data_IF_124929027778
#
_entry.id   IF_124929027778
#
_cell.length_a   1.000
_cell.length_b   1.000
_cell.length_c   1.000
_cell.angle_alpha   90.00
_cell.angle_beta   90.00
_cell.angle_gamma   90.00
#
_symmetry.space_group_name_H-M   'P 1'
#
loop_
_entity.id
_entity.type
_entity.pdbx_description
1 polymer ?
#
# COMPACT_ATOMS: atom_id res chain seq x y z
N UNK A 1 -29.67 2.50 11.29
CA UNK A 1 -28.96 0.93 11.20
C UNK A 1 -29.80 0.38 11.78
N UNK A 2 -29.62 -1.31 11.27
CA UNK A 2 -30.26 -1.73 12.36
C UNK A 2 -29.85 -2.49 13.12
N UNK A 3 -30.90 -2.69 14.56
CA UNK A 3 -30.36 -3.26 15.93
C UNK A 3 -30.05 -4.35 15.61
N UNK A 4 -28.88 -5.08 16.10
CA UNK A 4 -28.72 -6.55 15.50
C UNK A 4 -28.23 -6.82 17.57
N UNK A 5 -29.19 -7.53 17.52
CA UNK A 5 -29.29 -8.11 19.21
C UNK A 5 -28.59 -9.23 19.62
N UNK A 6 -28.45 -10.30 18.28
CA UNK A 6 -27.57 -11.44 18.27
C UNK A 6 -27.53 -12.08 17.23
N UNK A 7 -26.41 -13.01 16.89
CA UNK A 7 -26.05 -13.78 15.82
C UNK A 7 -25.97 -14.92 16.39
N UNK A 8 -26.71 -15.82 15.43
CA UNK A 8 -27.13 -17.48 15.80
C UNK A 8 -26.43 -18.36 14.90
N UNK A 9 -25.34 -19.06 14.93
CA UNK A 9 -24.43 -19.91 13.86
C UNK A 9 -24.81 -21.24 14.36
N UNK A 10 -25.57 -21.94 13.26
CA UNK A 10 -25.76 -23.28 13.02
C UNK A 10 -24.93 -24.39 13.10
N UNK A 11 -23.54 -24.77 13.48
CA UNK A 11 -22.57 -25.23 13.47
C UNK A 11 -21.59 -25.19 13.83
N UNK A 12 -20.46 -25.92 13.87
CA UNK A 12 -19.34 -25.42 14.28
C UNK A 12 -17.90 -25.13 13.09
N UNK A 13 -18.12 -26.58 12.31
CA UNK A 13 -16.94 -26.77 11.13
C UNK A 13 -17.85 -26.69 9.74
N UNK A 14 -17.27 -26.32 8.76
CA UNK A 14 -17.62 -26.13 7.59
C UNK A 14 -18.51 -27.56 6.89
N UNK A 15 -17.42 -28.74 7.07
CA UNK A 15 -17.94 -30.24 6.81
C UNK A 15 -19.64 -30.41 6.94
N UNK A 16 -19.63 -30.01 8.91
CA UNK A 16 -21.03 -30.29 9.54
C UNK A 16 -22.06 -29.47 9.09
N UNK A 17 -21.95 -28.59 8.00
CA UNK A 17 -22.78 -27.66 7.17
C UNK A 17 -23.62 -28.68 6.32
N UNK A 18 -24.67 -28.57 6.30
CA UNK A 18 -25.66 -28.87 5.38
C UNK A 18 -25.79 -28.39 4.24
N UNK A 19 -25.37 -26.71 4.21
CA UNK A 19 -25.04 -25.85 3.01
C UNK A 19 -23.82 -26.18 2.51
N UNK A 20 -22.23 -26.71 3.22
CA UNK A 20 -21.28 -27.14 2.61
C UNK A 20 -21.65 -27.91 1.43
N UNK A 21 -22.09 -28.65 1.25
CA UNK A 21 -22.52 -29.53 0.43
C UNK A 21 -23.61 -29.34 -0.40
N UNK A 22 -24.73 -27.87 -0.33
CA UNK A 22 -25.30 -27.68 -1.24
C UNK A 22 -25.26 -26.28 -2.24
N UNK A 23 -24.54 -26.57 -3.15
CA UNK A 23 -23.89 -25.54 -4.00
C UNK A 23 -24.67 -24.92 -4.89
N UNK A 24 -25.79 -25.26 -4.58
CA UNK A 24 -27.50 -24.19 -5.33
C UNK A 24 -28.40 -23.07 -4.50
N UNK A 25 -27.90 -22.90 -3.25
CA UNK A 25 -28.34 -22.68 -1.97
C UNK A 25 -27.74 -21.18 -1.78
N UNK A 26 -28.24 -20.10 -1.99
CA UNK A 26 -27.85 -18.68 -1.29
C UNK A 26 -26.87 -17.45 -2.53
N UNK A 27 -27.21 -18.30 -3.84
CA UNK A 27 -26.82 -17.65 -5.07
C UNK A 27 -25.45 -17.31 -5.70
N UNK A 28 -24.70 -18.59 -5.33
CA UNK A 28 -23.36 -18.85 -5.13
C UNK A 28 -23.11 -19.45 -7.16
N UNK A 29 -22.39 -19.17 -7.62
CA UNK A 29 -22.44 -19.82 -8.95
C UNK A 29 -22.06 -21.45 -9.27
N UNK A 30 -23.26 -21.88 -9.76
CA UNK A 30 -23.35 -23.33 -9.51
C UNK A 30 -21.77 -24.43 -9.44
N UNK A 31 -21.79 -25.28 -8.86
CA UNK A 31 -20.09 -26.26 -8.48
C UNK A 31 -19.80 -25.17 -7.35
N UNK A 32 -20.20 -23.95 -6.38
CA UNK A 32 -19.20 -23.69 -5.49
C UNK A 32 -19.59 -23.95 -4.07
N UNK A 33 -19.05 -24.53 -3.50
CA UNK A 33 -18.89 -24.75 -1.95
C UNK A 33 -19.24 -23.80 -1.50
N UNK A 34 -20.03 -23.86 -0.18
CA UNK A 34 -20.59 -22.86 0.50
C UNK A 34 -19.90 -22.80 2.08
N UNK A 35 -19.63 -21.55 2.24
CA UNK A 35 -17.96 -21.85 3.29
C UNK A 35 -19.68 -20.99 4.87
N UNK A 36 -20.50 -21.49 5.01
CA UNK A 36 -21.22 -20.78 6.31
C UNK A 36 -20.95 -20.54 7.37
N UNK A 37 -20.03 -21.64 8.04
CA UNK A 37 -19.68 -21.03 9.19
C UNK A 37 -18.42 -20.98 9.74
N UNK A 38 -18.38 -20.50 11.24
CA UNK A 38 -16.78 -19.62 11.32
C UNK A 38 -15.70 -20.40 11.91
N UNK A 39 -15.75 -21.82 11.63
CA UNK A 39 -14.24 -22.06 11.44
C UNK A 39 -14.20 -23.34 10.09
N UNK A 40 -13.14 -23.21 9.69
CA UNK A 40 -13.07 -24.18 8.53
C UNK A 40 -12.73 -25.96 8.84
N UNK A 41 -12.43 -26.83 7.85
CA UNK A 41 -12.90 -28.21 8.11
C UNK A 41 -11.12 -28.83 9.45
N UNK A 42 -10.25 -27.76 9.39
CA UNK A 42 -9.66 -27.76 10.49
C UNK A 42 -9.75 -27.56 12.19
N UNK A 43 -10.85 -27.28 12.24
CA UNK A 43 -11.10 -26.27 13.16
C UNK A 43 -10.48 -24.59 12.92
N UNK A 44 -9.78 -24.27 12.21
CA UNK A 44 -8.76 -23.03 11.73
C UNK A 44 -10.35 -21.53 12.09
N UNK A 45 -10.12 -20.63 13.19
CA UNK A 45 -10.81 -19.97 12.77
C UNK A 45 -10.74 -18.66 11.69
N UNK A 46 -12.09 -18.33 11.02
CA UNK A 46 -12.00 -18.02 9.67
C UNK A 46 -12.05 -16.51 9.99
N UNK A 47 -11.81 -15.56 9.02
CA UNK A 47 -12.27 -14.21 9.45
C UNK A 47 -13.31 -13.52 9.81
N UNK A 48 -14.59 -14.33 9.34
CA UNK A 48 -16.23 -14.08 9.87
C UNK A 48 -16.15 -14.34 11.68
N UNK A 49 -15.49 -15.18 11.93
CA UNK A 49 -15.21 -15.63 13.76
C UNK A 49 -14.36 -14.77 14.25
N UNK A 50 -13.27 -13.80 13.46
CA UNK A 50 -12.61 -13.09 14.12
C UNK A 50 -13.57 -10.94 13.57
N UNK A 51 -14.34 -11.48 12.80
CA UNK A 51 -15.33 -10.42 12.83
C UNK A 51 -16.30 -9.50 14.01
N UNK A 52 -16.65 -11.19 14.42
CA UNK A 52 -17.73 -11.33 15.65
C UNK A 52 -17.21 -11.20 16.82
N UNK A 53 -15.84 -12.10 17.05
CA UNK A 53 -15.01 -12.41 18.54
C UNK A 53 -14.11 -11.46 18.94
N UNK A 54 -13.46 -10.66 18.16
CA UNK A 54 -12.02 -10.03 18.53
C UNK A 54 -12.02 -9.25 16.78
N UNK A 55 -12.82 -8.06 16.43
CA UNK A 55 -12.34 -7.71 15.03
C UNK A 55 -10.91 -6.81 15.26
N UNK A 56 -10.28 -6.98 16.07
CA UNK A 56 -8.71 -6.80 16.15
C UNK A 56 -8.13 -7.46 15.59
N UNK A 57 -8.01 -8.92 15.31
CA UNK A 57 -7.82 -9.81 14.75
C UNK A 57 -7.94 -9.98 13.78
N UNK A 58 -8.93 -9.38 12.65
CA UNK A 58 -9.32 -9.50 11.47
C UNK A 58 -8.48 -8.77 10.78
N UNK A 59 -7.31 -9.60 10.15
CA UNK A 59 -6.37 -9.49 8.48
C UNK A 59 -7.62 -8.20 7.96
N UNK A 60 -6.99 -7.04 7.59
CA UNK A 60 -7.54 -6.36 6.58
C UNK A 60 -7.47 -7.02 4.94
N UNK A 61 -8.72 -6.76 4.15
CA UNK A 61 -8.22 -7.10 2.58
C UNK A 61 -6.61 -6.66 2.22
N UNK A 62 -5.98 -7.59 1.55
CA UNK A 62 -4.84 -6.35 1.04
C UNK A 62 -5.22 -5.22 0.26
N UNK A 63 -4.24 -4.20 0.77
CA UNK A 63 -4.71 -2.67 0.09
C UNK A 63 -3.71 -3.07 -1.05
N UNK A 64 -4.45 -1.85 -1.76
CA UNK A 64 -3.56 -1.42 -3.14
C UNK A 64 -2.47 0.08 -2.54
N UNK A 65 -1.52 -0.17 -3.01
CA UNK A 65 -0.85 0.98 -3.07
C UNK A 65 0.30 1.67 -4.26
N UNK A 66 0.27 2.83 -4.45
CA UNK A 66 0.62 3.59 -5.66
C UNK A 66 2.06 4.69 -5.04
N UNK A 67 3.37 3.86 -5.39
CA UNK A 67 4.47 4.14 -5.51
C UNK A 67 4.70 5.03 -6.69
N UNK A 68 4.96 6.76 -6.43
CA UNK A 68 5.28 7.47 -7.71
C UNK A 68 6.74 7.85 -7.65
N UNK A 69 7.07 8.00 -9.00
CA UNK A 69 8.68 8.14 -9.21
C UNK A 69 8.77 9.69 -8.58
N UNK A 70 9.87 9.58 -7.59
CA UNK A 70 10.59 10.81 -7.09
C UNK A 70 11.09 11.84 -8.61
N UNK A 71 10.91 13.06 -8.69
CA UNK A 71 11.69 13.55 -9.53
C UNK A 71 12.25 14.83 -8.83
N UNK A 72 13.37 14.89 -9.17
CA UNK A 72 14.22 15.72 -8.21
C UNK A 72 14.66 15.70 -7.27
N UNK A 73 14.33 14.78 -6.07
CA UNK A 73 14.07 14.26 -4.84
C UNK A 73 13.45 14.95 -4.53
N UNK A 74 12.07 14.95 -4.86
CA UNK A 74 10.67 15.61 -4.33
C UNK A 74 9.52 14.25 -3.94
N UNK A 75 9.81 14.39 -2.38
CA UNK A 75 8.74 13.73 -2.23
C UNK A 75 7.13 13.50 -2.09
N UNK A 76 6.62 13.47 -3.17
CA UNK A 76 5.30 13.62 -3.67
C UNK A 76 4.30 12.60 -4.69
N UNK A 77 3.56 11.96 -3.77
CA UNK A 77 2.81 10.87 -3.98
C UNK A 77 1.62 10.73 -3.13
N UNK A 78 0.70 9.49 -3.24
CA UNK A 78 -0.48 8.89 -2.40
C UNK A 78 0.06 9.21 -1.03
N UNK A 79 -0.84 9.65 -0.56
CA UNK A 79 -0.59 9.16 1.30
C UNK A 79 -1.66 8.30 2.01
N UNK A 80 -1.03 7.70 2.86
CA UNK A 80 -1.26 6.23 3.50
C UNK A 80 -1.45 6.45 4.80
N UNK A 81 -1.92 5.79 5.29
CA UNK A 81 -2.82 5.96 7.00
C UNK A 81 -2.70 4.74 7.52
N UNK A 82 -2.54 5.01 8.72
CA UNK A 82 -2.18 3.61 9.53
C UNK A 82 -2.52 4.38 11.06
N UNK A 83 -3.95 3.30 11.34
CA UNK A 83 -4.81 4.67 12.50
C UNK A 83 -5.55 2.97 13.59
N UNK A 84 -4.40 2.78 13.99
CA UNK A 84 -4.75 1.55 15.22
C UNK A 84 -4.29 1.96 16.64
N UNK A 85 -5.31 2.64 17.20
CA UNK A 85 -5.77 3.31 18.44
C UNK A 85 -4.58 4.25 18.96
N UNK A 86 -3.48 3.62 19.59
CA UNK A 86 -2.68 4.67 20.18
C UNK A 86 -1.62 4.87 19.35
N UNK A 87 -1.27 4.25 18.17
CA UNK A 87 -0.54 4.70 16.95
C UNK A 87 -0.82 5.42 15.65
N UNK A 88 -0.43 6.08 15.16
CA UNK A 88 -1.50 7.42 14.62
C UNK A 88 0.16 7.62 13.88
N UNK A 89 0.05 7.20 11.89
CA UNK A 89 1.02 7.68 11.34
C UNK A 89 0.05 8.02 10.27
N UNK A 90 1.04 8.94 9.01
CA UNK A 90 0.58 9.25 7.84
C UNK A 90 1.99 8.47 6.83
N UNK A 91 1.71 8.03 5.90
CA UNK A 91 3.24 7.96 5.20
C UNK A 91 2.97 8.13 3.91
N UNK A 92 4.23 8.59 2.82
CA UNK A 92 4.16 8.60 1.35
C UNK A 92 5.55 7.89 0.85
N UNK A 93 4.86 6.92 -0.09
CA UNK A 93 6.05 5.94 -0.95
C UNK A 93 5.95 6.30 -2.02
N UNK A 94 7.89 6.71 -2.42
CA UNK A 94 8.34 7.25 -3.71
C UNK A 94 9.46 6.13 -4.51
N UNK A 95 9.70 6.57 -5.49
CA UNK A 95 10.65 5.09 -5.70
C UNK A 95 11.57 5.85 -6.42
N UNK A 96 12.67 5.74 -6.96
CA UNK A 96 13.86 6.35 -7.96
C UNK A 96 14.85 5.07 -8.31
N UNK A 97 15.63 5.88 -8.81
CA UNK A 97 17.07 4.64 -9.14
C UNK A 97 17.67 4.38 -8.53
N UNK A 98 17.72 4.87 -7.22
CA UNK A 98 18.53 3.94 -5.86
C UNK A 98 17.18 3.21 -5.19
N UNK A 99 16.19 3.28 -5.17
CA UNK A 99 15.15 2.06 -5.09
C UNK A 99 14.20 2.89 -4.13
N UNK A 100 13.42 2.48 -2.74
CA UNK A 100 12.32 3.08 -2.57
C UNK A 100 12.51 3.85 -1.47
N UNK A 101 11.68 5.30 -1.34
CA UNK A 101 11.88 6.06 -0.14
C UNK A 101 10.07 6.33 0.94
N UNK A 102 10.25 6.06 1.70
CA UNK A 102 8.97 5.94 2.56
C UNK A 102 9.40 6.90 3.45
N UNK A 103 8.55 8.37 3.17
CA UNK A 103 8.63 9.12 4.36
C UNK A 103 6.96 8.94 5.24
N UNK A 104 7.69 8.89 6.46
CA UNK A 104 6.36 8.41 7.48
C UNK A 104 6.69 9.75 8.85
N UNK A 105 5.31 10.22 8.61
CA UNK A 105 5.02 11.06 9.56
C UNK A 105 4.12 10.18 10.93
N UNK A 106 4.57 10.54 12.30
CA UNK A 106 3.87 10.00 13.36
C UNK A 106 3.83 10.68 13.98
N UNK A 107 2.30 10.67 14.49
CA UNK A 107 2.35 11.34 15.88
C UNK A 107 2.38 10.64 17.12
N UNK A 108 3.14 11.86 18.12
CA UNK A 108 3.84 11.50 19.37
C UNK A 108 4.17 12.74 19.80
N UNK A 109 3.52 12.68 21.19
CA UNK A 109 3.98 13.70 22.40
C UNK A 109 4.51 13.27 23.10
N UNK A 110 5.30 12.28 23.48
CA UNK A 110 5.96 11.96 23.90
C UNK A 110 8.08 11.47 23.34
N UNK A 111 8.85 10.93 24.08
CA UNK A 111 10.27 10.77 23.00
C UNK A 111 10.62 9.67 24.40
N UNK A 112 10.40 8.51 23.38
CA UNK A 112 10.94 7.67 23.74
C UNK A 112 12.02 6.74 22.79
N UNK A 113 13.03 6.03 23.10
CA UNK A 113 14.38 6.17 22.49
C UNK A 113 13.77 4.56 21.64
N UNK A 114 13.14 3.93 21.97
CA UNK A 114 12.93 2.14 21.32
C UNK A 114 11.16 2.94 20.39
N UNK A 115 10.78 4.08 20.13
CA UNK A 115 10.10 4.23 18.97
C UNK A 115 10.82 3.78 17.67
N UNK A 116 9.97 3.51 16.93
CA UNK A 116 10.99 3.05 14.85
C UNK A 116 9.92 3.04 14.30
N UNK A 117 10.59 3.23 13.34
CA UNK A 117 9.43 3.07 12.03
C UNK A 117 10.31 1.77 11.49
N UNK A 118 9.78 1.08 10.50
CA UNK A 118 9.90 -0.32 9.95
C UNK A 118 9.15 -0.01 8.71
N UNK A 119 10.01 -0.18 7.67
CA UNK A 119 9.50 -0.99 6.07
C UNK A 119 10.18 -2.07 5.73
N UNK A 120 8.76 -2.98 5.48
CA UNK A 120 9.34 -4.38 5.03
C UNK A 120 8.72 -4.10 3.40
N UNK A 121 9.39 -5.15 2.70
CA UNK A 121 9.27 -4.80 1.37
C UNK A 121 9.55 -6.27 0.89
N UNK A 122 8.67 -6.84 0.20
CA UNK A 122 9.13 -8.40 -0.93
C UNK A 122 8.95 -7.93 -2.30
N UNK A 123 9.92 -7.78 -3.11
CA UNK A 123 10.47 -7.02 -3.93
C UNK A 123 10.00 -8.04 -5.04
N UNK A 124 9.32 -9.07 -5.13
CA UNK A 124 9.07 -10.42 -5.88
C UNK A 124 7.37 -10.28 -5.77
N UNK A 125 6.44 -9.52 -4.94
CA UNK A 125 5.56 -9.57 -4.63
C UNK A 125 5.02 -11.09 -4.45
N UNK A 126 5.83 -12.29 -3.80
CA UNK A 126 5.66 -13.27 -3.50
C UNK A 126 4.06 -13.69 -2.59
N UNK A 127 4.00 -13.21 -1.97
CA UNK A 127 2.98 -13.33 -0.65
C UNK A 127 2.67 -14.46 -0.26
N UNK A 128 4.25 -14.68 0.35
CA UNK A 128 4.67 -16.01 0.56
C UNK A 128 5.35 -15.75 2.35
N UNK A 129 5.69 -17.04 2.71
CA UNK A 129 6.89 -17.38 3.87
C UNK A 129 7.96 -17.08 3.21
N UNK A 130 8.83 -15.76 3.63
CA UNK A 130 9.86 -15.03 2.86
C UNK A 130 10.85 -14.70 4.09
N UNK A 131 12.29 -14.50 4.28
CA UNK A 131 12.76 -13.50 4.92
C UNK A 131 12.66 -11.63 4.04
N UNK A 132 11.84 -11.09 4.55
CA UNK A 132 11.90 -9.59 3.31
C UNK A 132 13.06 -8.56 3.59
N UNK A 133 13.01 -7.74 2.76
CA UNK A 133 13.89 -6.76 3.27
C UNK A 133 13.19 -5.75 4.10
N UNK A 134 14.17 -5.33 4.63
CA UNK A 134 13.34 -4.47 5.85
C UNK A 134 14.23 -3.11 6.41
N UNK A 135 14.26 -2.28 6.62
CA UNK A 135 14.90 -0.85 7.31
C UNK A 135 14.35 -0.22 8.11
N UNK A 136 14.69 -0.08 9.03
CA UNK A 136 14.32 0.53 10.41
C UNK A 136 14.66 1.87 10.69
N UNK A 137 14.25 3.10 11.20
CA UNK A 137 14.77 4.41 11.34
C UNK A 137 14.06 4.23 13.16
N UNK A 138 15.00 4.85 13.97
CA UNK A 138 14.61 4.73 14.99
C UNK A 138 13.79 6.22 15.53
N UNK A 139 13.16 6.69 16.50
CA UNK A 139 13.13 7.91 16.89
C UNK A 139 14.25 8.91 16.60
N UNK A 140 15.27 8.75 17.70
CA UNK A 140 16.43 9.56 17.41
C UNK A 140 17.17 9.87 16.01
N UNK A 141 17.15 9.04 15.13
CA UNK A 141 17.21 9.39 13.53
C UNK A 141 16.54 9.95 13.04
N UNK A 142 15.64 9.90 13.71
CA UNK A 142 13.89 10.84 13.02
C UNK A 142 14.05 12.25 13.34
N UNK A 143 13.49 13.09 12.18
CA UNK A 143 13.17 14.44 12.50
C UNK A 143 11.92 14.93 13.14
N UNK A 144 12.42 15.41 14.65
CA UNK A 144 11.46 16.25 14.96
C UNK A 144 10.59 17.12 14.27
N UNK A 145 8.90 17.10 14.09
CA UNK A 145 8.23 17.72 13.63
C UNK A 145 6.97 18.17 14.97
N UNK A 146 6.09 19.11 14.20
CA UNK A 146 5.36 19.46 15.59
C UNK A 146 3.59 18.36 15.86
N UNK A 147 3.75 17.88 16.86
CA UNK A 147 3.32 16.80 17.37
C UNK A 147 3.53 15.72 17.27
N UNK A 148 5.21 15.44 16.64
CA UNK A 148 5.32 13.82 16.60
C UNK A 148 6.78 14.11 15.67
N UNK A 149 7.08 12.85 14.85
CA UNK A 149 8.31 12.83 14.18
C UNK A 149 8.36 12.64 12.65
N UNK A 150 8.94 12.85 11.86
CA UNK A 150 8.91 12.43 10.49
C UNK A 150 10.57 11.57 10.12
N UNK A 151 10.17 10.05 10.13
CA UNK A 151 10.87 8.79 9.69
C UNK A 151 11.33 8.94 8.13
N UNK A 152 12.61 9.07 7.63
CA UNK A 152 12.44 8.92 5.85
C UNK A 152 13.13 7.50 6.33
N UNK A 153 12.59 6.12 5.43
CA UNK A 153 13.32 5.22 5.65
C UNK A 153 13.04 5.24 3.84
N UNK A 154 14.98 4.63 3.74
CA UNK A 154 15.18 4.15 2.52
C UNK A 154 15.28 2.58 2.44
N UNK A 155 14.95 1.93 1.19
CA UNK A 155 15.20 0.87 0.88
C UNK A 155 16.08 0.51 -0.41
N UNK A 156 16.91 0.11 -0.48
CA UNK A 156 17.43 0.12 -1.42
C UNK A 156 17.12 -0.99 -2.64
N UNK A 157 17.11 -0.75 -3.82
CA UNK A 157 16.80 -1.46 -5.14
C UNK A 157 17.07 -1.24 -6.36
N UNK A 158 17.29 -1.82 -6.64
CA UNK A 158 18.10 -1.76 -8.48
C UNK A 158 17.05 -2.31 -9.08
N UNK A 159 17.16 -1.83 -10.90
CA UNK A 159 15.88 -1.78 -12.08
C UNK A 159 14.53 -1.74 -11.33
N UNK A 160 14.42 -1.00 -10.91
CA UNK A 160 12.92 -0.57 -10.62
C UNK A 160 11.78 0.15 -11.81
N UNK A 161 11.31 -0.42 -12.30
CA UNK A 161 10.28 -0.09 -13.54
C UNK A 161 9.00 0.15 -13.04
N UNK A 162 8.38 1.58 -14.37
CA UNK A 162 7.11 1.63 -13.99
C UNK A 162 6.42 0.67 -14.18
N UNK A 163 5.25 0.23 -13.93
CA UNK A 163 4.61 -0.95 -13.68
C UNK A 163 4.53 -2.01 -12.55
N UNK A 164 6.08 -2.41 -12.25
CA UNK A 164 6.24 -3.51 -11.35
C UNK A 164 5.73 -2.99 -9.98
N UNK A 165 5.43 -4.38 -9.33
CA UNK A 165 4.51 -4.56 -8.18
C UNK A 165 5.64 -5.35 -7.29
N UNK A 166 5.65 -4.88 -6.16
CA UNK A 166 6.04 -5.39 -4.78
C UNK A 166 4.84 -5.54 -4.09
N UNK A 167 5.54 -6.14 -2.79
CA UNK A 167 4.74 -5.85 -1.40
C UNK A 167 5.52 -5.21 -0.39
N UNK A 168 4.41 -4.41 0.34
CA UNK A 168 5.34 -3.79 0.98
C UNK A 168 4.44 -3.92 2.61
N UNK A 169 5.13 -3.29 3.45
CA UNK A 169 4.26 -3.10 5.01
C UNK A 169 5.06 -2.10 5.91
N UNK A 170 4.23 -1.15 6.06
CA UNK A 170 5.00 0.07 7.52
C UNK A 170 4.31 -0.37 8.62
N UNK A 171 5.45 -0.53 9.19
CA UNK A 171 5.12 -1.30 10.78
C UNK A 171 6.11 0.63 11.59
N UNK A 172 4.82 0.76 12.93
CA UNK A 172 5.26 2.25 13.84
C UNK A 172 5.39 1.50 14.70
N UNK A 173 6.33 1.61 15.64
CA UNK A 173 6.17 1.23 17.27
C UNK A 173 6.51 2.55 18.00
N UNK A 174 5.70 3.26 18.59
CA UNK A 174 5.40 4.25 19.32
C UNK A 174 4.61 3.86 21.12
N UNK A 175 5.99 3.97 21.90
CA UNK A 175 5.36 4.08 23.11
C UNK A 175 4.92 2.14 23.56
N UNK A 176 5.63 1.65 23.07
CA UNK A 176 5.31 0.26 22.97
C UNK A 176 3.95 -0.37 22.99
N UNK A 177 3.33 0.48 22.17
CA UNK A 177 1.91 0.10 21.26
C UNK A 177 3.16 -0.25 19.46
N UNK A 178 2.55 -1.21 19.01
CA UNK A 178 2.59 -1.27 17.62
C UNK A 178 1.30 -0.79 16.80
N UNK A 179 1.41 -0.57 15.50
CA UNK A 179 0.80 -0.55 14.65
C UNK A 179 1.33 -0.39 13.08
N UNK A 180 0.25 -1.34 12.23
CA UNK A 180 0.84 -2.09 10.70
C UNK A 180 0.15 -1.48 9.48
N UNK A 181 0.36 -1.29 8.68
CA UNK A 181 -0.35 -0.74 7.21
C UNK A 181 -1.25 -1.69 7.48
N UNK A 182 -0.56 -2.95 6.92
CA UNK A 182 -1.33 -4.02 6.14
C UNK A 182 -2.11 -5.27 7.18
N UNK A 183 -0.83 -5.64 7.00
CA UNK A 183 -0.12 -7.07 8.22
C UNK A 183 -0.33 -7.14 9.70
N UNK A 184 -1.67 -7.44 10.18
CA UNK A 184 -1.93 -7.06 11.54
C UNK A 184 -1.41 -8.38 12.41
N UNK A 185 -0.63 -9.67 11.67
CA UNK A 185 -0.53 -10.44 12.53
C UNK A 185 1.12 -10.64 13.56
N UNK A 186 1.70 -10.09 12.91
CA UNK A 186 3.11 -9.93 13.48
C UNK A 186 3.67 -10.62 13.12
N UNK A 187 4.05 -10.89 11.87
CA UNK A 187 4.49 -12.02 11.18
C UNK A 187 5.83 -11.37 10.06
N UNK A 188 5.75 -9.73 10.28
CA UNK A 188 6.25 -9.29 9.24
C UNK A 188 8.10 -10.21 8.82
N UNK A 189 8.29 -10.31 9.83
CA UNK A 189 9.79 -10.51 9.84
C UNK A 189 10.10 -12.06 8.79
N UNK A 190 8.97 -12.90 8.43
CA UNK A 190 9.15 -14.14 8.51
C UNK A 190 8.00 -14.31 6.98
N UNK A 191 6.93 -13.61 6.85
CA UNK A 191 6.00 -13.36 5.84
C UNK A 191 5.74 -12.25 5.45
N UNK A 192 5.42 -12.55 3.54
CA UNK A 192 4.80 -11.42 3.00
C UNK A 192 3.47 -11.62 2.80
N UNK A 193 2.86 -12.49 3.25
CA UNK A 193 1.12 -12.97 2.87
C UNK A 193 0.38 -11.81 3.21
N UNK A 194 0.38 -10.95 3.80
CA UNK A 194 -0.49 -9.77 3.87
C UNK A 194 0.11 -8.47 4.12
N UNK A 195 1.53 -8.50 3.46
CA UNK A 195 1.52 -6.88 2.73
C UNK A 195 0.59 -6.50 1.89
N UNK A 196 0.84 -5.00 1.38
CA UNK A 196 -0.13 -3.97 0.80
C UNK A 196 0.86 -4.48 -0.75
N UNK A 197 -0.09 -4.12 -1.52
CA UNK A 197 0.29 -4.71 -2.97
C UNK A 197 0.78 -3.33 -3.89
N UNK A 198 1.94 -2.98 -3.80
CA UNK A 198 2.54 -1.74 -3.92
C UNK A 198 2.62 -1.88 -5.67
N UNK A 199 2.49 -0.76 -6.25
CA UNK A 199 2.00 -0.36 -7.77
C UNK A 199 3.38 0.85 -8.35
N UNK A 200 4.30 0.64 -8.87
CA UNK A 200 5.50 1.92 -9.52
C UNK A 200 4.50 2.26 -10.07
N UNK A 201 4.55 3.90 -10.29
CA UNK A 201 3.91 4.94 -10.94
C UNK A 201 4.57 5.63 -11.69
N UNK A 202 5.16 6.44 -12.64
CA UNK A 202 6.10 7.45 -13.32
C UNK A 202 5.93 8.54 -12.61
N UNK A 203 6.65 9.06 -12.14
CA UNK A 203 6.71 10.84 -11.46
C UNK A 203 5.31 11.51 -12.46
N UNK A 204 4.86 12.26 -11.53
CA UNK A 204 3.96 13.28 -11.76
C UNK A 204 4.97 14.67 -12.47
N UNK A 205 5.26 15.22 -13.90
CA UNK A 205 5.80 15.99 -14.31
C UNK A 205 4.78 17.11 -14.01
N UNK A 206 5.10 18.33 -13.33
CA UNK A 206 4.34 19.84 -13.62
C UNK A 206 4.44 19.91 -15.00
N UNK A 207 3.21 20.40 -15.29
CA UNK A 207 2.94 21.36 -16.52
C UNK A 207 2.92 22.52 -16.36
N UNK A 208 3.99 23.14 -17.05
CA UNK A 208 4.44 24.63 -16.80
C UNK A 208 3.63 25.44 -17.25
N UNK A 209 2.94 26.34 -16.09
CA UNK A 209 2.50 27.57 -17.27
C UNK A 209 2.92 28.36 -18.24
N UNK A 210 2.13 28.52 -19.25
CA UNK A 210 3.00 29.35 -20.64
C UNK A 210 2.03 29.47 -21.41
N UNK A 211 1.40 30.67 -21.89
CA UNK A 211 0.57 31.69 -22.68
C UNK A 211 1.05 31.24 -24.15
N UNK A 212 0.38 31.28 -24.88
CA UNK A 212 1.07 30.65 -26.57
C UNK A 212 0.08 31.86 -27.17
N UNK A 213 0.38 31.83 -28.40
CA UNK A 213 -0.34 32.36 -29.63
C UNK A 213 -0.76 31.38 -30.56
N UNK A 214 -1.98 31.53 -31.07
CA UNK A 214 -2.28 30.88 -32.57
C UNK A 214 -2.00 31.12 -33.11
N UNK A 215 -1.08 31.48 -33.85
CA UNK A 215 0.00 31.84 -35.31
C UNK A 215 0.66 31.09 -35.96
N UNK A 216 1.55 31.51 -36.91
CA UNK A 216 2.18 30.33 -37.37
C UNK A 216 3.77 30.31 -36.96
N UNK A 217 3.56 31.35 -35.79
CA UNK A 217 5.22 31.45 -35.43
C UNK A 217 5.23 30.12 -34.32
N UNK A 218 6.26 29.86 -34.05
CA UNK A 218 6.93 29.03 -32.32
C UNK A 218 6.95 29.95 -31.25
N UNK A 219 6.17 30.15 -29.98
CA UNK A 219 6.09 30.63 -29.06
C UNK A 219 7.58 30.07 -27.99
N UNK A 220 8.53 31.17 -27.66
CA UNK A 220 9.35 31.22 -26.58
C UNK A 220 8.89 29.84 -25.60
N UNK A 221 7.41 29.77 -25.03
CA UNK A 221 6.91 29.32 -24.08
C UNK A 221 6.75 27.73 -24.55
N UNK A 222 7.07 27.40 -25.21
CA UNK A 222 7.48 26.10 -26.05
C UNK A 222 8.73 25.70 -25.73
N UNK A 223 9.82 26.41 -25.49
CA UNK A 223 10.98 25.70 -24.79
C UNK A 223 11.02 24.89 -23.43
N UNK A 224 9.77 25.29 -22.81
CA UNK A 224 10.02 24.78 -21.43
C UNK A 224 8.72 23.68 -20.81
N UNK A 225 8.25 23.87 -22.22
CA UNK A 225 6.71 22.29 -22.41
C UNK A 225 7.21 21.17 -21.78
N UNK A 226 6.50 20.29 -21.18
CA UNK A 226 6.61 18.99 -21.16
C UNK A 226 6.93 18.08 -22.71
N UNK A 227 7.93 17.54 -22.63
CA UNK A 227 7.74 16.86 -24.07
C UNK A 227 7.35 15.45 -23.63
N UNK A 228 6.10 15.21 -24.10
CA UNK A 228 5.62 13.61 -23.92
C UNK A 228 5.62 12.66 -25.46
N UNK A 229 6.98 11.35 -25.39
CA UNK A 229 7.35 11.13 -26.64
C UNK A 229 5.88 9.89 -26.74
N UNK A 230 5.80 10.17 -27.99
CA UNK A 230 4.42 8.94 -28.53
C UNK A 230 4.81 7.97 -29.32
N UNK A 231 4.76 6.31 -28.22
CA UNK A 231 5.34 5.53 -29.63
C UNK A 231 4.29 5.56 -30.16
N UNK A 232 4.42 5.50 -31.35
CA UNK A 232 3.39 5.29 -32.63
C UNK A 232 4.14 3.73 -33.16
N UNK A 233 3.01 2.65 -32.63
CA UNK A 233 3.84 1.50 -33.41
C UNK A 233 4.77 0.69 -33.26
N UNK A 234 5.03 -0.37 -32.75
CA UNK A 234 5.97 -0.87 -32.71
C UNK A 234 7.38 -0.99 -33.81
N UNK A 235 6.51 -1.10 -35.18
CA UNK A 235 7.14 -1.79 -36.44
C UNK A 235 7.23 -0.36 -37.46
N UNK A 236 7.07 0.60 -36.80
CA UNK A 236 6.97 1.90 -37.49
C UNK A 236 8.39 3.07 -37.22
N UNK A 237 8.95 3.44 -38.66
CA UNK A 237 10.20 3.96 -38.22
C UNK A 237 9.87 6.00 -37.84
N UNK A 238 8.40 5.63 -37.50
CA UNK A 238 7.96 7.15 -36.92
C UNK A 238 7.76 7.37 -35.80
N UNK A 239 8.51 8.19 -35.25
CA UNK A 239 8.38 8.82 -34.15
C UNK A 239 7.49 10.56 -34.08
N UNK A 240 6.82 10.59 -32.68
CA UNK A 240 6.31 12.06 -32.56
C UNK A 240 6.39 12.41 -31.12
N UNK A 241 6.42 13.26 -30.88
CA UNK A 241 6.56 14.04 -29.42
C UNK A 241 5.14 15.37 -29.89
N UNK A 242 4.41 15.36 -28.27
CA UNK A 242 3.79 16.48 -27.61
C UNK A 242 4.05 17.03 -27.13
N UNK A 243 4.12 18.42 -26.99
CA UNK A 243 4.16 19.01 -26.02
C UNK A 243 3.20 20.04 -25.28
N UNK A 244 3.43 19.62 -23.29
CA UNK A 244 2.12 20.47 -22.87
C UNK A 244 2.28 21.53 -22.09
N UNK A 245 1.55 22.77 -22.49
CA UNK A 245 1.62 23.61 -21.25
C UNK A 245 0.28 23.60 -20.68
N UNK A 246 -0.10 24.29 -19.80
CA UNK A 246 -1.30 25.01 -19.60
C UNK A 246 -1.34 26.49 -19.37
N UNK A 247 -2.89 26.77 -19.83
CA UNK A 247 -2.55 28.37 -19.42
C UNK A 247 -4.15 29.00 -18.74
#
# INVERSE_FOLDING_TARGET
GANVSGITVWGVIEPNSWLHSQSNLGGGASGSVQCPLLFDGNYKAKPAYWAYVDATKLQPAIQKVTITEAKDGNIAGETYTIDQGEVQAEFIPVWDAEGLTVQVKVKDTTVNDADAVTVYVDPKNSASDITPDKVTVTRTAAAAIAGGYQATVKVSMKDLKVAQQISLDVVVNNDGATGSFNDLTGNQESSSKYYAVATMKPGIEKIPYGTISVDADADAAWDNAVNIPLTINKDSEASANAKVLWD
#
